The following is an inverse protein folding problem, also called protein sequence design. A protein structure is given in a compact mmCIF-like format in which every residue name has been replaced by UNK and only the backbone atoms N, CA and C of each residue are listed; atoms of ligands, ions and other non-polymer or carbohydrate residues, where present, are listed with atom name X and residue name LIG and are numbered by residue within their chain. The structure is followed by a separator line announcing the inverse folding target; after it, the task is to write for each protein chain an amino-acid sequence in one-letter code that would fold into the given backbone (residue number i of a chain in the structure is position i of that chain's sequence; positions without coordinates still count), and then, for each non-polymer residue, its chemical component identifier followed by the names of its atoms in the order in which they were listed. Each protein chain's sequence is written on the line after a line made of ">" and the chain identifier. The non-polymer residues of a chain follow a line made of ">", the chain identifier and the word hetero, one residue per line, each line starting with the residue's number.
data_IF_092608243800
#
_entry.id   IF_092608243800
#
_cell.length_a   1.000
_cell.length_b   1.000
_cell.length_c   1.000
_cell.angle_alpha   90.00
_cell.angle_beta   90.00
_cell.angle_gamma   90.00
#
_symmetry.space_group_name_H-M   'P 1'
#
loop_
_entity.id
_entity.type
_entity.pdbx_description
1 polymer ?
#
# COMPACT_ATOMS: atom_id res chain seq x y z
N UNK A 1 20.98 -20.28 9.42
CA UNK A 1 21.77 -19.76 8.19
C UNK A 1 21.51 -18.37 7.96
N UNK A 2 22.32 -17.99 6.75
CA UNK A 2 21.86 -16.91 5.94
C UNK A 2 22.55 -17.13 4.81
N UNK A 3 21.04 -17.37 3.98
CA UNK A 3 21.18 -17.77 2.70
C UNK A 3 21.09 -15.88 1.79
N UNK A 4 22.21 -16.26 0.48
CA UNK A 4 22.28 -15.11 -0.37
C UNK A 4 21.06 -14.89 -1.23
N UNK A 5 20.52 -13.92 -1.33
CA UNK A 5 19.04 -13.77 -2.40
C UNK A 5 20.50 -13.22 -3.65
N UNK A 6 19.88 -13.60 -4.72
CA UNK A 6 19.97 -13.25 -6.20
C UNK A 6 18.81 -12.13 -6.64
N UNK A 7 19.11 -11.28 -6.90
CA UNK A 7 17.55 -10.31 -7.62
C UNK A 7 18.16 -10.13 -8.69
N UNK A 8 17.26 -10.39 -10.07
CA UNK A 8 17.35 -9.66 -11.68
C UNK A 8 16.71 -8.81 -12.14
N UNK A 9 16.72 -7.70 -12.51
CA UNK A 9 15.25 -7.26 -13.02
C UNK A 9 15.14 -7.80 -14.48
N UNK A 10 13.80 -8.11 -14.52
CA UNK A 10 13.43 -9.11 -15.80
C UNK A 10 12.18 -8.47 -15.81
N UNK A 11 11.76 -8.61 -17.58
CA UNK A 11 10.26 -8.40 -18.34
C UNK A 11 9.80 -9.08 -17.81
N UNK A 12 8.00 -8.72 -17.31
CA UNK A 12 7.09 -9.91 -17.12
C UNK A 12 6.88 -11.51 -17.06
N UNK A 13 6.72 -11.49 -18.70
CA UNK A 13 7.35 -12.74 -19.75
C UNK A 13 8.51 -13.34 -19.22
N UNK A 14 9.64 -12.84 -19.01
CA UNK A 14 10.87 -13.55 -18.87
C UNK A 14 11.24 -14.17 -17.42
N UNK A 15 9.98 -13.45 -17.03
CA UNK A 15 10.37 -13.76 -15.31
C UNK A 15 9.35 -14.99 -15.10
N UNK A 16 8.06 -15.04 -15.73
CA UNK A 16 7.09 -15.98 -15.93
C UNK A 16 7.76 -17.25 -16.84
N UNK A 17 8.85 -17.13 -17.79
CA UNK A 17 9.64 -18.12 -18.22
C UNK A 17 10.88 -18.47 -17.84
N UNK A 18 11.45 -17.94 -16.85
CA UNK A 18 12.47 -18.21 -15.36
C UNK A 18 11.56 -18.86 -14.51
N UNK A 19 10.47 -18.64 -13.85
CA UNK A 19 9.75 -19.25 -13.16
C UNK A 19 9.18 -20.65 -13.76
N UNK A 20 9.08 -20.96 -15.25
CA UNK A 20 8.48 -22.34 -15.81
C UNK A 20 10.04 -22.89 -16.06
N UNK A 21 11.20 -22.60 -16.38
CA UNK A 21 12.05 -22.95 -16.58
C UNK A 21 13.22 -23.76 -15.83
N UNK A 22 13.05 -23.86 -14.65
CA UNK A 22 13.87 -23.48 -13.30
C UNK A 22 14.95 -22.81 -12.84
N UNK A 23 14.87 -21.60 -14.00
CA UNK A 23 16.10 -20.52 -13.32
C UNK A 23 15.95 -19.45 -13.03
N UNK A 24 14.97 -19.15 -12.27
CA UNK A 24 14.37 -18.69 -11.11
C UNK A 24 13.34 -19.41 -9.96
N UNK A 25 13.41 -19.34 -8.93
CA UNK A 25 12.48 -19.52 -7.83
C UNK A 25 11.40 -18.80 -7.60
N UNK A 26 10.95 -17.55 -7.33
CA UNK A 26 10.51 -16.65 -7.29
C UNK A 26 10.16 -15.36 -7.95
N UNK A 27 9.00 -14.85 -8.46
CA UNK A 27 9.45 -13.93 -9.01
C UNK A 27 7.93 -12.82 -8.47
N UNK A 28 8.54 -11.44 -8.18
CA UNK A 28 7.43 -10.39 -8.46
C UNK A 28 6.41 -9.55 -9.52
N UNK A 29 5.60 -9.91 -9.51
CA UNK A 29 4.38 -10.02 -11.06
C UNK A 29 3.49 -8.64 -10.54
N UNK A 30 3.34 -8.66 -11.81
CA UNK A 30 1.87 -7.52 -11.39
C UNK A 30 0.58 -8.41 -12.32
N UNK A 31 -0.52 -8.06 -12.22
CA UNK A 31 -1.57 -9.09 -11.97
C UNK A 31 -1.87 -10.65 -12.77
N UNK A 32 -1.05 -11.12 -12.29
CA UNK A 32 -1.10 -12.47 -12.34
C UNK A 32 -1.47 -13.22 -11.46
N UNK A 33 -2.57 -14.00 -12.01
CA UNK A 33 -3.94 -15.24 -11.18
C UNK A 33 -2.64 -16.38 -10.95
N UNK A 34 -3.13 -16.81 -10.21
CA UNK A 34 -2.08 -18.47 -9.44
C UNK A 34 -3.15 -19.18 -11.03
N UNK A 35 -2.64 -20.16 -11.41
CA UNK A 35 -2.78 -21.50 -11.94
C UNK A 35 -2.00 -23.12 -11.60
N UNK A 36 -2.38 -24.20 -12.53
CA UNK A 36 -1.56 -25.39 -12.00
C UNK A 36 -0.17 -25.54 -11.81
N UNK A 37 0.89 -24.64 -12.34
CA UNK A 37 1.71 -24.46 -12.46
C UNK A 37 2.02 -23.50 -11.22
N UNK A 38 1.63 -22.19 -11.12
CA UNK A 38 2.46 -21.07 -10.32
C UNK A 38 1.28 -21.36 -9.46
N UNK A 39 1.98 -20.89 -8.38
CA UNK A 39 1.26 -20.10 -6.98
C UNK A 39 1.52 -19.03 -6.82
N UNK A 40 0.68 -17.86 -6.60
CA UNK A 40 0.53 -16.37 -6.36
C UNK A 40 -0.02 -16.16 -5.13
N UNK A 41 0.48 -15.20 -4.68
CA UNK A 41 0.28 -14.59 -3.25
C UNK A 41 0.17 -12.93 -3.73
N UNK A 42 -0.87 -12.31 -3.20
CA UNK A 42 -1.26 -10.96 -3.23
C UNK A 42 -0.45 -10.37 -2.34
N UNK A 43 0.41 -9.43 -2.47
CA UNK A 43 0.96 -8.50 -1.26
C UNK A 43 0.57 -7.42 -1.27
N UNK A 44 0.05 -6.42 -2.31
CA UNK A 44 -0.89 -5.23 -2.61
C UNK A 44 -0.97 -4.55 -3.90
N UNK A 45 -2.25 -3.72 -3.69
CA UNK A 45 -2.41 -2.97 -4.91
C UNK A 45 -1.80 -1.63 -5.19
N UNK A 46 -1.24 -1.28 -6.46
CA UNK A 46 -0.70 -0.29 -6.75
C UNK A 46 -1.90 0.88 -7.29
N UNK A 47 -2.41 2.36 -6.31
CA UNK A 47 -2.91 3.21 -7.15
C UNK A 47 -2.49 3.78 -8.58
N UNK A 48 -3.60 3.56 -9.75
CA UNK A 48 -3.17 4.27 -10.88
C UNK A 48 -3.11 6.04 -10.61
N UNK A 49 -2.10 6.19 -11.25
CA UNK A 49 -1.61 7.82 -11.17
C UNK A 49 -1.48 8.54 -12.85
N UNK A 50 -2.01 9.67 -13.48
CA UNK A 50 -1.72 9.90 -14.52
C UNK A 50 -0.28 11.20 -14.17
N UNK A 51 0.39 10.61 -15.25
CA UNK A 51 1.66 11.74 -15.41
C UNK A 51 1.54 12.99 -16.11
N UNK A 52 2.09 14.20 -15.63
CA UNK A 52 2.06 15.10 -16.64
C UNK A 52 2.69 16.22 -16.72
N UNK A 53 2.82 17.29 -18.00
CA UNK A 53 3.92 18.51 -17.25
C UNK A 53 3.34 19.37 -16.17
N UNK A 54 4.29 20.46 -15.62
CA UNK A 54 3.97 20.63 -14.16
C UNK A 54 2.89 21.98 -14.56
N UNK A 55 2.79 22.56 -16.15
CA UNK A 55 2.32 23.87 -16.54
C UNK A 55 1.50 22.91 -16.91
N UNK A 56 0.85 21.79 -17.25
CA UNK A 56 -0.92 21.35 -17.28
C UNK A 56 -1.81 21.47 -16.65
N UNK A 57 -2.94 21.39 -17.15
CA UNK A 57 -4.02 21.71 -16.37
C UNK A 57 -4.39 20.60 -15.23
N UNK A 58 -3.81 19.39 -15.30
CA UNK A 58 -4.19 17.90 -14.72
C UNK A 58 -2.69 19.02 -13.35
N UNK A 59 -2.19 19.40 -13.25
CA UNK A 59 -1.68 19.73 -12.10
C UNK A 59 -2.52 20.78 -11.22
N UNK A 60 -3.56 21.65 -11.82
CA UNK A 60 -4.45 22.16 -10.62
C UNK A 60 -5.27 21.15 -9.62
N UNK A 61 -5.40 20.15 -10.01
CA UNK A 61 -6.73 18.92 -9.40
C UNK A 61 -5.36 18.19 -8.53
N UNK A 62 -6.07 18.14 -7.40
CA UNK A 62 -5.78 17.39 -6.48
C UNK A 62 -5.93 15.36 -6.89
N UNK A 63 -6.76 15.53 -7.75
CA UNK A 63 -7.65 14.01 -8.08
C UNK A 63 -7.69 14.21 -9.58
N UNK A 64 -7.85 13.33 -10.43
CA UNK A 64 -8.68 13.34 -11.96
C UNK A 64 -9.90 12.28 -11.72
N UNK A 65 -10.62 11.79 -12.59
CA UNK A 65 -10.98 10.68 -13.10
C UNK A 65 -10.83 10.44 -14.45
N UNK A 66 -10.96 9.14 -14.72
CA UNK A 66 -10.61 8.61 -16.23
C UNK A 66 -11.01 9.70 -17.31
N UNK A 67 -12.50 10.28 -17.23
CA UNK A 67 -13.04 11.04 -18.15
C UNK A 67 -12.51 12.58 -18.47
N UNK A 68 -11.77 13.38 -17.63
CA UNK A 68 -11.20 14.16 -17.42
C UNK A 68 -9.65 14.16 -18.18
N UNK A 69 -9.38 13.10 -18.66
CA UNK A 69 -8.36 12.67 -19.59
C UNK A 69 -9.38 12.26 -21.39
N UNK A 70 -10.15 13.03 -21.22
CA UNK A 70 -10.61 12.64 -22.70
C UNK A 70 -10.12 13.74 -23.97
N UNK A 71 -9.86 13.35 -24.98
CA UNK A 71 -8.92 14.36 -25.74
C UNK A 71 -7.90 14.96 -25.67
N UNK A 72 -7.07 14.08 -24.35
CA UNK A 72 -5.51 14.38 -24.11
C UNK A 72 -4.65 13.04 -24.75
N UNK A 73 -3.22 13.43 -25.48
CA UNK A 73 -2.56 12.62 -26.20
C UNK A 73 -1.93 11.46 -24.63
N UNK A 74 -2.44 10.18 -24.34
CA UNK A 74 -2.08 9.28 -23.90
C UNK A 74 -0.53 8.54 -24.41
N UNK A 75 0.41 8.50 -23.65
CA UNK A 75 1.63 8.05 -24.30
C UNK A 75 1.38 6.39 -23.54
N UNK A 76 2.22 5.39 -24.51
CA UNK A 76 2.09 4.05 -23.98
C UNK A 76 4.18 3.58 -23.02
N UNK A 77 3.66 2.61 -22.22
CA UNK A 77 4.87 2.52 -21.51
C UNK A 77 4.48 3.14 -20.24
N UNK A 78 5.56 2.51 -19.25
CA UNK A 78 5.79 3.48 -17.88
C UNK A 78 7.16 3.72 -17.30
N UNK A 79 8.14 3.43 -18.23
CA UNK A 79 9.75 3.79 -17.84
C UNK A 79 10.40 5.18 -17.66
N UNK A 80 11.12 5.41 -17.70
CA UNK A 80 11.58 6.66 -17.72
C UNK A 80 12.10 7.66 -18.77
N UNK A 81 11.68 6.68 -20.48
CA UNK A 81 11.39 7.35 -21.29
C UNK A 81 10.34 7.81 -21.78
N UNK A 82 9.91 6.99 -21.38
CA UNK A 82 7.76 7.13 -21.46
C UNK A 82 7.59 8.69 -20.12
N UNK A 83 7.93 8.98 -18.97
CA UNK A 83 8.39 9.98 -18.34
C UNK A 83 9.35 11.06 -18.88
N UNK A 84 10.00 10.82 -19.25
CA UNK A 84 11.05 12.12 -20.09
C UNK A 84 10.53 12.62 -21.31
N UNK A 85 9.28 11.31 -22.42
CA UNK A 85 8.47 12.17 -23.30
C UNK A 85 7.18 13.32 -22.41
N UNK A 86 6.88 12.65 -21.44
CA UNK A 86 5.60 13.54 -20.79
C UNK A 86 6.22 14.74 -20.50
N UNK A 87 7.52 15.08 -20.04
CA UNK A 87 8.19 16.06 -19.43
C UNK A 87 8.52 16.53 -20.71
N UNK A 88 8.77 16.45 -21.85
CA UNK A 88 8.59 17.04 -23.20
C UNK A 88 7.39 17.70 -23.72
N UNK A 89 6.06 17.50 -22.96
CA UNK A 89 4.93 17.52 -23.39
C UNK A 89 4.79 17.17 -24.63
N UNK A 90 5.28 16.30 -24.93
CA UNK A 90 4.27 15.08 -26.11
C UNK A 90 3.00 14.46 -25.50
N UNK A 91 2.84 14.62 -24.43
CA UNK A 91 1.83 13.37 -24.06
C UNK A 91 1.62 13.49 -22.12
N UNK A 92 0.67 12.81 -21.95
CA UNK A 92 0.23 12.19 -20.53
C UNK A 92 0.38 10.75 -19.86
N UNK A 93 0.92 10.70 -19.07
CA UNK A 93 1.06 8.68 -19.22
C UNK A 93 0.42 8.40 -17.72
N UNK A 94 -0.47 7.04 -18.10
CA UNK A 94 -1.10 6.48 -17.21
C UNK A 94 -0.16 5.21 -15.98
N UNK A 95 0.23 5.09 -15.19
CA UNK A 95 1.28 4.49 -14.48
C UNK A 95 0.91 4.55 -12.88
N UNK A 96 1.44 3.09 -12.37
CA UNK A 96 1.27 2.78 -11.00
C UNK A 96 2.17 4.17 -10.21
N UNK A 97 1.27 4.14 -8.77
CA UNK A 97 2.20 5.37 -8.00
C UNK A 97 3.72 5.42 -8.07
N UNK A 98 4.13 3.80 -7.81
CA UNK A 98 5.72 3.62 -7.21
C UNK A 98 6.22 3.72 -8.50
N UNK A 99 6.06 3.82 -9.53
CA UNK A 99 6.74 3.70 -10.93
C UNK A 99 6.86 5.36 -11.25
N UNK A 100 5.84 5.82 -11.15
CA UNK A 100 5.34 7.66 -10.91
C UNK A 100 6.95 7.98 -9.85
N UNK A 101 6.79 7.77 -8.85
CA UNK A 101 8.05 8.21 -8.02
C UNK A 101 9.26 7.86 -8.20
N UNK A 102 9.50 6.55 -8.78
CA UNK A 102 10.67 5.76 -8.98
C UNK A 102 11.19 6.80 -9.94
N UNK A 103 10.45 7.43 -10.89
CA UNK A 103 10.70 8.34 -11.83
C UNK A 103 10.87 9.63 -12.10
N UNK A 104 10.01 10.00 -10.69
CA UNK A 104 9.98 10.93 -9.84
C UNK A 104 11.11 12.06 -10.74
N UNK A 105 10.36 13.76 -11.22
CA UNK A 105 11.70 14.64 -11.68
C UNK A 105 10.77 15.83 -11.75
N UNK A 106 11.48 17.24 -11.86
CA UNK A 106 11.15 18.21 -11.15
C UNK A 106 10.17 19.55 -11.98
N UNK A 107 9.84 18.39 -13.24
CA UNK A 107 8.78 19.50 -14.17
C UNK A 107 7.60 18.58 -14.86
N UNK A 108 7.37 17.50 -13.97
CA UNK A 108 6.36 16.74 -14.02
C UNK A 108 5.58 16.69 -12.81
N UNK A 109 4.20 16.77 -12.62
CA UNK A 109 3.36 16.14 -11.77
C UNK A 109 3.00 14.57 -11.77
N UNK A 110 2.34 13.89 -10.94
CA UNK A 110 1.68 12.46 -10.44
C UNK A 110 0.49 13.11 -9.63
N UNK A 111 -0.79 12.68 -10.34
CA UNK A 111 -1.91 12.48 -9.71
C UNK A 111 -3.13 11.55 -10.13
N UNK A 112 -3.31 11.08 -8.25
CA UNK A 112 -4.05 9.91 -8.61
C UNK A 112 -5.28 9.71 -9.71
N UNK A 113 -5.98 9.01 -10.34
CA UNK A 113 -6.34 8.53 -11.23
C UNK A 113 -7.48 7.73 -10.90
N UNK A 114 -8.64 8.05 -10.60
CA UNK A 114 -9.84 7.61 -10.32
C UNK A 114 -10.79 6.85 -11.36
N UNK A 115 -11.34 5.35 -11.38
CA UNK A 115 -11.91 5.34 -12.42
C UNK A 115 -11.05 4.01 -13.34
N UNK A 116 -9.98 4.01 -13.45
CA UNK A 116 -8.99 3.11 -13.33
C UNK A 116 -8.63 1.74 -12.56
N UNK A 117 -8.54 0.84 -13.27
CA UNK A 117 -8.24 -0.20 -12.49
C UNK A 117 -6.58 -0.14 -11.71
N UNK A 118 -6.77 -0.17 -10.71
CA UNK A 118 -5.00 -0.65 -9.62
C UNK A 118 -4.46 -2.15 -10.47
N UNK A 119 -3.19 -2.19 -9.95
CA UNK A 119 -2.18 -2.75 -10.38
C UNK A 119 -2.39 -3.75 -9.53
N UNK A 120 -2.32 -5.21 -9.11
CA UNK A 120 -2.01 -6.03 -8.32
C UNK A 120 -0.32 -6.58 -7.96
N UNK A 121 -0.14 -6.49 -6.68
CA UNK A 121 1.09 -7.09 -7.28
C UNK A 121 1.55 -8.42 -6.21
N UNK A 122 1.81 -9.10 -6.64
CA UNK A 122 2.00 -10.37 -6.40
C UNK A 122 3.55 -11.11 -6.42
N UNK A 123 3.91 -12.34 -5.31
CA UNK A 123 4.90 -13.30 -5.34
C UNK A 123 4.53 -14.07 -6.03
N UNK A 124 5.22 -14.53 -7.06
CA UNK A 124 4.80 -15.60 -7.71
C UNK A 124 5.58 -17.19 -7.67
N UNK A 125 5.55 -18.79 -7.72
CA UNK A 125 6.87 -19.63 -7.53
C UNK A 125 6.14 -20.91 -8.38
N UNK A 126 6.50 -21.78 -8.29
CA UNK A 126 6.34 -23.15 -9.31
C UNK A 126 5.46 -23.81 -8.20
N UNK A 127 4.30 -24.00 -8.43
CA UNK A 127 3.21 -25.65 -7.53
C UNK A 127 4.60 -26.75 -7.42
N UNK A 128 5.57 -26.89 -8.18
CA UNK A 128 6.14 -27.92 -8.17
C UNK A 128 7.00 -27.85 -7.41
N UNK A 129 7.46 -26.85 -6.77
CA UNK A 129 8.46 -26.57 -5.49
C UNK A 129 7.67 -26.60 -4.43
N UNK A 130 6.61 -26.58 -4.34
CA UNK A 130 5.91 -27.04 -2.39
C UNK A 130 6.46 -27.83 -2.11
N UNK A 131 6.91 -27.56 -0.81
CA UNK A 131 7.92 -28.17 0.16
C UNK A 131 8.92 -28.31 0.03
N UNK A 132 9.93 -27.17 -0.43
CA UNK A 132 11.21 -26.98 -0.92
C UNK A 132 11.86 -25.78 0.50
N UNK A 133 12.68 -25.88 1.56
CA UNK A 133 12.83 -25.35 2.56
C UNK A 133 12.78 -24.05 2.72
N UNK A 134 13.60 -23.52 1.31
CA UNK A 134 13.70 -22.05 1.32
C UNK A 134 12.60 -21.38 0.53
N UNK A 135 11.68 -21.79 0.18
CA UNK A 135 10.75 -21.33 -0.68
C UNK A 135 9.48 -21.21 0.37
N UNK A 136 9.21 -22.12 1.07
CA UNK A 136 8.58 -22.44 2.61
C UNK A 136 9.13 -21.72 3.56
N UNK A 137 9.92 -20.76 3.79
CA UNK A 137 10.71 -20.18 4.54
C UNK A 137 10.45 -18.71 4.20
N UNK A 138 10.58 -18.26 3.00
CA UNK A 138 10.14 -16.83 2.16
C UNK A 138 9.30 -16.50 2.01
N UNK A 139 8.12 -17.71 1.56
CA UNK A 139 6.70 -17.37 1.93
C UNK A 139 6.29 -16.98 3.11
N UNK A 140 6.91 -17.55 4.08
CA UNK A 140 6.75 -17.64 5.95
C UNK A 140 6.59 -16.26 6.10
N UNK A 141 8.14 -15.71 5.36
CA UNK A 141 8.19 -14.13 5.69
C UNK A 141 7.75 -13.13 5.46
N UNK A 142 7.47 -13.69 4.16
CA UNK A 142 6.53 -12.74 3.13
C UNK A 142 4.80 -12.73 3.84
N UNK A 143 4.76 -13.86 4.35
CA UNK A 143 3.02 -13.91 4.99
C UNK A 143 3.00 -13.13 6.95
N UNK A 144 3.97 -12.47 6.96
CA UNK A 144 4.35 -12.16 7.96
C UNK A 144 5.13 -12.96 9.34
N UNK A 145 5.76 -13.98 9.08
CA UNK A 145 6.32 -14.93 9.87
C UNK A 145 7.77 -14.71 10.13
N UNK A 146 7.84 -13.36 11.33
CA UNK A 146 9.19 -13.10 11.88
C UNK A 146 9.92 -14.69 12.95
N UNK A 147 11.52 -14.19 12.63
CA UNK A 147 12.26 -15.18 13.25
C UNK A 147 12.01 -15.47 14.66
N UNK A 148 10.93 -14.64 15.44
CA UNK A 148 10.53 -15.06 16.76
C UNK A 148 9.01 -16.16 16.83
N UNK A 149 8.74 -16.28 15.38
CA UNK A 149 7.20 -17.04 15.34
C UNK A 149 7.26 -18.54 15.48
N UNK A 150 8.36 -19.15 16.30
CA UNK A 150 8.10 -20.31 16.81
C UNK A 150 7.02 -20.38 18.15
N UNK A 151 5.65 -21.33 17.12
CA UNK A 151 4.76 -21.15 17.96
C UNK A 151 4.93 -22.07 19.72
N UNK A 152 5.51 -21.69 20.56
CA UNK A 152 5.67 -22.17 21.76
C UNK A 152 3.99 -22.51 22.37
N UNK A 153 3.57 -23.76 22.68
CA UNK A 153 2.04 -23.68 23.07
C UNK A 153 2.37 -23.22 24.42
N UNK A 154 1.12 -22.54 24.60
CA UNK A 154 1.18 -22.01 26.51
C UNK A 154 0.79 -23.42 27.04
N UNK A 155 2.00 -23.88 26.98
CA UNK A 155 1.25 -25.25 28.24
C UNK A 155 0.42 -24.24 29.61
N UNK A 156 -1.08 -25.27 29.63
CA UNK A 156 -1.85 -25.02 30.41
C UNK A 156 -1.11 -24.60 31.77
N UNK A 157 -1.60 -23.84 32.82
CA UNK A 157 -1.15 -23.82 34.10
C UNK A 157 -1.80 -24.79 34.96
N UNK A 158 -1.21 -25.97 35.38
CA UNK A 158 -1.94 -26.35 35.78
C UNK A 158 -2.75 -25.92 37.17
N UNK A 159 -3.70 -26.67 37.78
CA UNK A 159 -4.24 -25.89 38.65
C UNK A 159 -4.17 -26.22 39.96
N UNK A 160 -3.09 -25.27 40.85
CA UNK A 160 -3.18 -25.52 42.20
C UNK A 160 -4.56 -25.19 43.49
N UNK A 161 -5.49 -25.91 43.79
CA UNK A 161 -6.37 -25.58 44.43
C UNK A 161 -5.89 -24.45 45.86
N UNK A 162 -6.97 -23.93 46.52
CA UNK A 162 -7.53 -22.73 47.52
C UNK A 162 -6.80 -23.66 48.69
N UNK A 163 -6.17 -22.63 49.29
CA UNK A 163 -6.04 -22.51 51.08
C UNK A 163 -5.34 -21.35 51.61
N UNK A 164 -5.30 -20.86 52.59
CA UNK A 164 -6.55 -19.87 53.13
C UNK A 164 -5.84 -18.95 54.35
N UNK A 165 -6.27 -17.65 53.90
CA UNK A 165 -5.93 -16.99 55.35
C UNK A 165 -6.32 -15.56 55.41
N UNK A 166 -6.86 -15.33 56.32
CA UNK A 166 -7.83 -14.13 55.69
C UNK A 166 -7.72 -12.94 57.49
N UNK A 167 -7.64 -11.76 57.06
CA UNK A 167 -8.79 -10.79 57.48
C UNK A 167 -8.30 -9.54 56.67
N UNK A 168 -9.65 -8.44 55.94
CA UNK A 168 -10.71 -7.76 57.07
C UNK A 168 -10.22 -6.38 57.93
N UNK A 169 -10.88 -5.63 57.49
CA UNK A 169 -11.62 -5.05 57.12
C UNK A 169 -11.02 -4.12 55.77
N UNK A 170 -11.82 -3.04 55.61
CA UNK A 170 -12.87 -2.02 55.90
C UNK A 170 -13.44 -1.61 54.56
N UNK A 171 -14.65 -0.53 54.82
CA UNK A 171 -15.66 -0.21 54.04
C UNK A 171 -15.61 1.25 53.73
N UNK A 172 -15.89 1.44 52.05
CA UNK A 172 -16.18 3.39 52.19
C UNK A 172 -16.37 3.64 50.70
N UNK A 173 -17.79 3.68 50.12
CA UNK A 173 -18.14 4.99 49.16
C UNK A 173 -19.52 5.78 50.03
N UNK A 174 -19.78 6.95 49.51
CA UNK A 174 -19.84 7.87 48.46
C UNK A 174 -18.83 8.57 48.64
N UNK A 175 -18.75 9.62 47.40
CA UNK A 175 -19.51 10.23 46.46
C UNK A 175 -19.29 10.90 45.10
N UNK A 176 -20.37 11.92 44.76
CA UNK A 176 -19.49 12.43 43.16
C UNK A 176 -19.96 14.25 43.49
N UNK A 177 -19.72 14.75 42.64
CA UNK A 177 -19.86 15.99 42.12
C UNK A 177 -19.34 16.40 40.64
N UNK A 178 -20.52 17.08 40.01
CA UNK A 178 -20.55 17.22 38.51
C UNK A 178 -19.43 18.31 38.39
N UNK A 179 -18.78 18.89 37.22
CA UNK A 179 -17.94 19.94 37.00
C UNK A 179 -18.82 21.57 36.88
N UNK A 180 -18.34 22.51 37.28
CA UNK A 180 -18.56 23.77 37.15
C UNK A 180 -18.22 24.35 35.59
N UNK A 181 -19.48 25.12 35.21
CA UNK A 181 -18.84 25.74 34.08
C UNK A 181 -19.11 27.19 34.23
N UNK A 182 -17.86 28.23 33.66
CA UNK A 182 -18.02 29.42 32.94
C UNK A 182 -17.39 29.72 32.11
N UNK A 183 -17.57 30.40 30.97
CA UNK A 183 -18.55 31.36 30.79
C UNK A 183 -18.39 32.51 29.89
N UNK A 184 -19.34 33.02 29.04
CA UNK A 184 -19.33 33.94 28.13
C UNK A 184 -19.24 33.33 26.55
N UNK A 185 -20.28 33.70 25.86
CA UNK A 185 -21.06 35.00 25.57
C UNK A 185 -20.76 34.78 24.03
N UNK A 186 -21.61 34.96 22.93
CA UNK A 186 -21.53 35.12 21.59
C UNK A 186 -21.44 36.37 21.52
N UNK A 187 -20.93 37.20 19.95
CA UNK A 187 -21.44 38.21 18.84
C UNK A 187 -21.11 37.65 17.64
N UNK A 188 -22.62 37.62 17.10
CA UNK A 188 -22.70 37.46 15.50
C UNK A 188 -23.13 38.86 14.96
N UNK A 189 -22.56 38.98 13.70
CA UNK A 189 -23.56 39.65 12.48
C UNK A 189 -23.39 40.86 12.60
N UNK A 190 -22.77 41.99 11.59
CA UNK A 190 -23.03 43.52 11.83
C UNK A 190 -22.15 44.09 10.18
N UNK A 191 -23.08 43.41 9.19
CA UNK A 191 -22.77 43.84 7.40
C UNK A 191 -23.39 45.04 7.20
N UNK A 192 -22.51 46.41 7.06
CA UNK A 192 -23.07 47.67 6.83
C UNK A 192 -22.68 48.07 5.42
N UNK A 193 -23.20 48.37 4.36
CA UNK A 193 -22.92 48.41 2.96
C UNK A 193 -23.09 50.43 3.09
N UNK A 194 -22.26 50.99 2.51
CA UNK A 194 -22.54 52.36 2.73
C UNK A 194 -23.72 52.27 1.37
N UNK A 195 -24.33 53.49 1.19
CA UNK A 195 -25.41 54.02 -0.30
C UNK A 195 -24.97 54.97 -0.68
N UNK A 196 -25.01 55.29 -1.80
CA UNK A 196 -24.78 56.81 -3.16
C UNK A 196 -24.00 57.80 -2.10
N UNK A 197 -23.28 58.25 -2.29
CA UNK A 197 -22.89 59.39 -2.84
C UNK A 197 -22.62 59.44 -4.35
#
# INVERSE_FOLDING_TARGET
>A
MRETLELRPLEQDAALAALRDGTAAMALVRDVVADDALHVIPLYREQPVVVAPKDHAVADFDRLARADLDGETLLEGQDAATVELVAANVGLAIMPQSVARAHSRRDVVARPLDGVPDTGIGLAWRVSDAGDELVETFVGIVRGRTANSSREAPTPPAPTDRRAGAAESERSKPAAKKPRATGGSARRSGRRTPRRG
#
